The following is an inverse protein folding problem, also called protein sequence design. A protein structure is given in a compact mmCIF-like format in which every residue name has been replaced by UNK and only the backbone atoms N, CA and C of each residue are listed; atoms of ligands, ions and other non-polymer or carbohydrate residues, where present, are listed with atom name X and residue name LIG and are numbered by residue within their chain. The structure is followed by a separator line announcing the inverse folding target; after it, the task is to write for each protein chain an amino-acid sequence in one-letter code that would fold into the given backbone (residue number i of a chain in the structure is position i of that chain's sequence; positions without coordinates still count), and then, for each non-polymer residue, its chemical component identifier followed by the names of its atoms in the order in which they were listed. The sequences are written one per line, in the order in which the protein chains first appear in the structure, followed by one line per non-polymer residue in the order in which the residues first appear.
data_IF_809690431688
#
_entry.id   IF_809690431688
#
_cell.length_a   1.000
_cell.length_b   1.000
_cell.length_c   1.000
_cell.angle_alpha   90.00
_cell.angle_beta   90.00
_cell.angle_gamma   90.00
#
_symmetry.space_group_name_H-M   'P 1'
#
loop_
_entity.id
_entity.type
_entity.pdbx_description
1 polymer ?
#
# COMPACT_ATOMS: atom_id res chain seq x y z
N UNK A 1 -11.97 -13.52 -14.40
CA UNK A 1 -12.18 -13.14 -12.79
C UNK A 1 -10.83 -11.98 -12.52
N UNK A 2 -11.17 -11.17 -12.09
CA UNK A 2 -10.07 -9.81 -11.88
C UNK A 2 -9.18 -10.29 -10.20
N UNK A 3 -7.82 -9.70 -11.25
CA UNK A 3 -7.20 -10.28 -9.73
C UNK A 3 -6.48 -8.84 -8.45
N UNK A 4 -7.75 -9.37 -7.71
CA UNK A 4 -7.70 -8.82 -6.53
C UNK A 4 -6.46 -8.42 -5.02
N UNK A 5 -5.99 -7.53 -5.02
CA UNK A 5 -5.29 -7.18 -4.04
C UNK A 5 -5.68 -6.87 -2.80
N UNK A 6 -5.48 -7.78 -1.77
CA UNK A 6 -5.80 -7.39 -0.42
C UNK A 6 -4.97 -7.12 0.02
N UNK A 7 -4.93 -5.70 1.34
CA UNK A 7 -3.85 -5.66 2.45
C UNK A 7 -4.28 -5.79 3.21
N UNK A 8 -4.32 -6.37 4.44
CA UNK A 8 -4.79 -6.33 5.56
C UNK A 8 -3.76 -5.62 6.73
N UNK A 9 -3.77 -4.66 6.96
CA UNK A 9 -2.57 -3.90 8.44
C UNK A 9 -2.92 -3.81 9.70
N UNK A 10 -2.25 -4.49 10.40
CA UNK A 10 -2.21 -4.85 11.64
C UNK A 10 -1.84 -3.34 12.73
N UNK A 11 -1.79 -3.65 14.00
CA UNK A 11 -1.74 -3.01 15.10
C UNK A 11 0.17 -2.58 14.76
N UNK A 12 0.70 -2.03 14.97
CA UNK A 12 2.03 -2.49 15.24
C UNK A 12 2.50 -3.53 16.49
N UNK A 13 3.72 -4.35 16.20
CA UNK A 13 3.77 -5.26 16.74
C UNK A 13 5.41 -4.94 17.25
N UNK A 14 5.73 -5.79 18.32
CA UNK A 14 6.76 -5.45 18.95
C UNK A 14 7.31 -6.78 18.14
N UNK A 15 9.04 -6.98 18.19
CA UNK A 15 9.99 -7.33 17.45
C UNK A 15 9.33 -8.85 17.61
N UNK A 16 9.57 -9.48 19.00
CA UNK A 16 9.38 -10.82 18.87
C UNK A 16 8.20 -11.67 18.80
N UNK A 17 6.79 -10.87 18.15
CA UNK A 17 5.71 -11.05 17.14
C UNK A 17 5.76 -11.40 16.02
N UNK A 18 7.25 -10.40 15.57
CA UNK A 18 7.13 -10.26 13.68
C UNK A 18 7.47 -11.61 12.94
N UNK A 19 8.46 -12.67 14.11
CA UNK A 19 8.03 -14.09 13.55
C UNK A 19 6.63 -14.82 13.52
N UNK A 20 5.93 -15.08 14.32
CA UNK A 20 4.77 -15.42 14.62
C UNK A 20 3.70 -14.82 13.47
N UNK A 21 3.86 -13.29 13.22
CA UNK A 21 2.62 -12.70 11.91
C UNK A 21 3.32 -13.33 10.54
N UNK A 22 4.61 -13.13 10.53
CA UNK A 22 4.94 -13.69 8.84
C UNK A 22 4.68 -15.08 8.83
N UNK A 23 5.15 -16.06 10.03
CA UNK A 23 4.46 -17.36 9.54
C UNK A 23 2.97 -17.73 9.92
N UNK A 24 2.18 -16.82 9.97
CA UNK A 24 0.86 -16.78 9.67
C UNK A 24 0.38 -16.57 8.49
N UNK A 25 1.10 -15.53 7.83
CA UNK A 25 1.03 -14.83 6.72
C UNK A 25 0.99 -15.88 5.52
N UNK A 26 2.17 -16.59 5.51
CA UNK A 26 2.74 -17.71 4.76
C UNK A 26 1.62 -18.92 5.03
N UNK A 27 1.36 -19.24 6.26
CA UNK A 27 -0.23 -20.33 6.22
C UNK A 27 -0.91 -19.31 5.69
N UNK A 28 -1.31 -18.66 5.42
CA UNK A 28 -3.08 -18.30 4.41
C UNK A 28 -2.56 -17.75 2.99
N UNK A 29 -1.09 -18.26 2.50
CA UNK A 29 -0.86 -18.45 1.28
C UNK A 29 -0.25 -16.68 0.79
N UNK A 30 -0.39 -15.57 1.68
CA UNK A 30 0.24 -14.32 1.45
C UNK A 30 1.34 -14.09 1.90
N UNK A 31 2.02 -13.12 1.31
CA UNK A 31 2.75 -12.08 1.44
C UNK A 31 3.25 -11.61 2.47
N UNK A 32 4.10 -11.64 3.34
CA UNK A 32 3.98 -10.52 4.89
C UNK A 32 5.21 -9.25 4.21
N UNK A 33 4.54 -8.18 4.90
CA UNK A 33 5.10 -6.98 4.56
C UNK A 33 5.20 -6.43 6.29
N UNK A 34 6.26 -5.26 6.45
CA UNK A 34 6.05 -4.11 7.64
C UNK A 34 6.63 -2.93 6.68
N UNK A 35 5.64 -2.05 7.00
CA UNK A 35 5.46 -0.94 6.28
C UNK A 35 6.55 0.01 7.44
N UNK A 36 7.70 0.72 7.41
CA UNK A 36 7.76 1.40 8.03
C UNK A 36 8.34 3.00 7.44
N UNK A 37 7.70 3.69 7.99
CA UNK A 37 7.22 5.16 8.00
C UNK A 37 8.54 5.94 8.14
N UNK A 38 8.94 7.00 7.33
CA UNK A 38 9.92 8.34 8.30
C UNK A 38 9.10 8.69 9.31
N UNK A 39 8.01 9.28 9.12
CA UNK A 39 6.83 9.68 9.99
C UNK A 39 5.61 9.36 10.17
N UNK A 40 4.79 9.64 11.18
CA UNK A 40 3.42 9.71 11.23
C UNK A 40 3.06 9.29 12.68
N UNK A 41 1.71 8.93 12.64
CA UNK A 41 1.00 9.06 13.99
C UNK A 41 1.33 7.50 14.30
N UNK A 42 1.60 6.29 13.15
CA UNK A 42 1.37 4.56 13.21
C UNK A 42 2.72 4.66 11.87
N UNK A 43 3.94 4.50 12.49
CA UNK A 43 4.88 4.77 11.55
C UNK A 43 5.26 2.77 11.58
N UNK A 44 4.81 2.14 11.91
CA UNK A 44 5.31 0.74 11.75
C UNK A 44 3.85 -0.12 11.36
N UNK A 45 3.62 -0.25 10.34
CA UNK A 45 2.44 -1.36 9.91
C UNK A 45 2.75 -2.79 9.14
N UNK A 46 3.01 -3.54 10.12
CA UNK A 46 2.56 -5.19 9.66
C UNK A 46 1.59 -5.43 8.46
N UNK A 47 1.39 -5.92 7.58
CA UNK A 47 0.69 -5.84 6.85
C UNK A 47 0.81 -7.48 5.99
N UNK A 48 0.01 -7.99 5.59
CA UNK A 48 -0.86 -9.26 5.10
C UNK A 48 -0.59 -8.80 3.58
N UNK A 49 -0.51 -8.97 2.40
CA UNK A 49 -0.51 -8.70 1.07
C UNK A 49 -0.65 -9.97 0.32
N UNK A 50 -1.71 -10.22 -0.42
CA UNK A 50 -2.22 -11.28 -1.16
C UNK A 50 -2.98 -10.66 -2.66
N UNK A 51 -2.34 -11.77 -3.40
CA UNK A 51 -3.12 -11.57 -4.66
C UNK A 51 -4.42 -12.53 -5.50
N UNK A 52 -5.43 -12.47 -5.42
CA UNK A 52 -6.22 -13.56 -5.32
C UNK A 52 -7.02 -13.05 -6.82
N UNK A 53 -6.95 -14.20 -8.05
CA UNK A 53 -8.66 -13.60 -9.02
C UNK A 53 -9.63 -14.11 -8.37
N UNK A 54 -10.71 -13.23 -8.42
CA UNK A 54 -11.95 -13.07 -7.62
C UNK A 54 -12.92 -12.77 -8.91
N UNK A 55 -14.36 -12.90 -8.69
CA UNK A 55 -15.36 -12.56 -9.35
C UNK A 55 -15.57 -11.15 -9.67
N UNK A 56 -15.93 -10.75 -8.66
CA UNK A 56 -16.21 -9.64 -8.01
C UNK A 56 -15.97 -8.65 -6.35
N UNK A 57 -15.61 -7.72 -6.28
CA UNK A 57 -15.74 -6.93 -4.94
C UNK A 57 -16.20 -7.65 -3.75
N UNK A 58 -17.36 -7.96 -3.64
CA UNK A 58 -18.03 -8.65 -2.55
C UNK A 58 -17.15 -10.31 -2.03
N UNK A 59 -16.67 -10.93 -3.22
CA UNK A 59 -16.17 -12.05 -3.11
C UNK A 59 -14.66 -11.57 -2.61
N UNK A 60 -13.97 -10.41 -2.90
CA UNK A 60 -12.79 -10.17 -2.34
C UNK A 60 -12.95 -9.80 -0.55
N UNK A 61 -13.99 -8.97 -0.68
CA UNK A 61 -14.17 -8.70 0.72
C UNK A 61 -14.73 -9.53 1.89
N UNK A 62 -14.84 -10.91 1.21
CA UNK A 62 -14.99 -12.09 1.88
C UNK A 62 -14.16 -13.08 2.56
N UNK A 63 -13.12 -12.68 1.26
CA UNK A 63 -12.10 -13.19 1.78
C UNK A 63 -11.12 -12.74 2.41
N UNK A 64 -10.94 -11.22 2.37
CA UNK A 64 -10.27 -10.34 3.38
C UNK A 64 -10.73 -10.84 4.88
N UNK A 65 -12.37 -10.71 4.90
CA UNK A 65 -13.08 -10.79 6.22
C UNK A 65 -12.66 -12.29 6.58
N UNK A 66 -12.12 -13.30 5.94
CA UNK A 66 -12.14 -14.48 6.24
C UNK A 66 -10.05 -14.78 7.04
N UNK A 67 -9.79 -13.70 5.86
CA UNK A 67 -7.88 -13.51 6.93
C UNK A 67 -7.97 -12.63 7.75
N UNK A 68 -8.87 -11.76 7.84
CA UNK A 68 -9.10 -10.93 9.14
C UNK A 68 -9.15 -11.31 10.65
N UNK A 69 -10.37 -12.73 10.20
CA UNK A 69 -10.51 -13.60 11.08
C UNK A 69 -9.53 -14.68 11.49
N UNK A 70 -8.54 -15.32 10.56
CA UNK A 70 -7.44 -15.75 10.92
C UNK A 70 -6.54 -15.17 11.82
N UNK A 71 -6.18 -13.70 11.21
CA UNK A 71 -5.17 -12.93 12.02
C UNK A 71 -5.60 -12.62 13.20
N UNK A 72 -7.07 -12.25 13.73
CA UNK A 72 -7.22 -12.30 14.79
C UNK A 72 -7.35 -13.22 16.00
N UNK A 73 -7.75 -14.28 15.38
CA UNK A 73 -7.00 -15.53 16.18
C UNK A 73 -5.52 -16.39 16.75
N UNK A 74 -4.72 -15.41 16.11
CA UNK A 74 -3.79 -15.92 15.72
C UNK A 74 -2.73 -14.54 17.14
N UNK A 75 -4.17 -14.02 17.51
CA UNK A 75 -3.51 -12.76 18.04
C UNK A 75 -2.86 -11.26 17.57
N UNK A 76 -3.14 -10.84 15.78
CA UNK A 76 -2.96 -9.81 15.41
C UNK A 76 -4.17 -9.03 15.05
N UNK A 77 -4.69 -8.19 15.68
CA UNK A 77 -5.66 -7.71 15.17
C UNK A 77 -5.52 -6.51 14.04
N UNK A 78 -6.74 -6.79 13.27
CA UNK A 78 -6.17 -6.28 11.95
C UNK A 78 -7.19 -4.66 12.31
N UNK A 79 -6.75 -3.48 11.43
CA UNK A 79 -6.98 -2.22 11.72
C UNK A 79 -7.26 -1.46 10.44
N UNK A 80 -6.95 -1.90 9.52
CA UNK A 80 -6.97 -1.44 8.04
C UNK A 80 -7.50 -2.86 6.93
N UNK A 81 -8.42 -2.83 5.90
CA UNK A 81 -8.40 -3.69 5.02
C UNK A 81 -8.35 -2.39 3.55
N UNK A 82 -7.64 -2.84 3.00
CA UNK A 82 -7.58 -2.51 1.48
C UNK A 82 -7.77 -3.54 0.59
N UNK A 83 -8.60 -3.26 -0.53
CA UNK A 83 -8.97 -4.04 -1.28
C UNK A 83 -8.72 -3.28 -3.16
N UNK A 84 -7.44 -3.89 -3.73
CA UNK A 84 -6.86 -2.99 -4.73
C UNK A 84 -7.18 -4.01 -6.16
N UNK A 85 -6.97 -3.22 -7.31
CA UNK A 85 -7.13 -3.92 -8.57
C UNK A 85 -6.23 -3.45 -9.40
N UNK A 86 -4.84 -3.88 -9.95
CA UNK A 86 -4.17 -3.31 -11.43
C UNK A 86 -5.04 -2.59 -12.14
N UNK A 87 -4.05 -0.92 -12.39
CA UNK A 87 -4.92 -0.11 -13.66
C UNK A 87 -4.92 -0.81 -14.79
N UNK A 88 -3.55 -1.30 -14.88
CA UNK A 88 -3.21 -2.75 -16.33
C UNK A 88 -4.43 -3.55 -16.56
N UNK A 89 -4.59 -3.29 -17.76
CA UNK A 89 -5.97 -4.59 -18.26
C UNK A 89 -7.52 -4.21 -17.77
N UNK A 90 -7.33 -2.71 -17.90
CA UNK A 90 -8.79 -2.43 -17.62
C UNK A 90 -9.48 -3.48 -17.35
N UNK A 91 -9.48 -3.61 -16.34
CA UNK A 91 -10.18 -4.00 -15.10
C UNK A 91 -10.83 -3.31 -14.16
N UNK A 92 -11.14 -2.21 -14.32
CA UNK A 92 -11.90 -0.60 -13.74
C UNK A 92 -12.94 -0.82 -14.85
N UNK A 93 -13.82 -0.99 -14.50
CA UNK A 93 -15.38 -0.09 -14.38
C UNK A 93 -14.89 1.06 -13.24
N UNK A 94 -14.93 2.53 -14.09
CA UNK A 94 -14.41 3.65 -12.82
C UNK A 94 -15.43 3.37 -11.94
N UNK A 95 -15.01 3.55 -10.62
CA UNK A 95 -15.92 3.18 -9.64
C UNK A 95 -16.82 4.20 -9.46
N UNK A 96 -18.20 3.71 -9.39
CA UNK A 96 -19.21 4.91 -9.38
C UNK A 96 -19.52 5.34 -7.91
N UNK A 97 -19.97 6.53 -8.27
CA UNK A 97 -20.40 7.03 -6.70
C UNK A 97 -21.22 6.30 -6.77
N UNK A 98 -21.13 5.59 -5.40
CA UNK A 98 -22.58 4.68 -4.50
C UNK A 98 -21.69 3.82 -3.33
N UNK A 99 -20.40 3.51 -3.32
CA UNK A 99 -19.91 3.12 -2.28
C UNK A 99 -19.94 4.01 -1.13
N UNK A 100 -20.19 3.52 0.04
CA UNK A 100 -19.47 3.79 1.82
C UNK A 100 -18.48 4.54 1.70
N UNK A 101 -17.60 3.82 0.85
CA UNK A 101 -15.92 4.32 0.00
C UNK A 101 -15.41 5.38 -1.12
N UNK A 102 -14.73 6.12 -1.00
CA UNK A 102 -14.21 7.02 -1.89
C UNK A 102 -13.02 6.12 -2.63
N UNK A 103 -13.41 5.78 -3.17
CA UNK A 103 -12.00 4.92 -4.15
C UNK A 103 -10.71 6.34 -4.70
N UNK A 104 -9.88 5.37 -5.19
CA UNK A 104 -8.45 6.38 -5.27
C UNK A 104 -7.47 5.28 -5.87
N UNK A 105 -6.68 6.19 -6.68
CA UNK A 105 -5.81 5.55 -7.45
C UNK A 105 -4.37 5.57 -6.80
N UNK A 106 -3.44 4.55 -6.63
CA UNK A 106 -2.30 4.48 -6.14
C UNK A 106 -1.22 4.27 -7.14
N UNK A 107 -0.06 4.84 -6.56
CA UNK A 107 1.45 4.45 -7.65
C UNK A 107 2.24 3.83 -6.42
N UNK A 108 3.06 2.85 -6.57
CA UNK A 108 4.16 2.69 -6.00
C UNK A 108 5.34 2.53 -6.58
N UNK A 109 6.68 3.30 -6.27
CA UNK A 109 7.99 3.25 -6.93
C UNK A 109 9.06 2.86 -6.27
N UNK A 110 9.45 1.74 -6.50
CA UNK A 110 11.08 1.48 -5.68
C UNK A 110 11.99 2.03 -6.44
N UNK A 111 13.12 2.95 -5.44
CA UNK A 111 13.76 3.61 -5.65
C UNK A 111 15.09 3.04 -4.73
N UNK A 112 16.60 3.25 -5.03
CA UNK A 112 17.69 3.72 -4.29
C UNK A 112 17.51 4.56 -2.96
N UNK A 113 18.22 4.12 -1.99
CA UNK A 113 18.15 5.09 -0.68
C UNK A 113 19.28 5.61 -0.75
N UNK A 114 19.43 6.92 -1.25
CA UNK A 114 20.36 7.83 -1.28
C UNK A 114 20.17 8.82 -1.17
N UNK A 115 20.44 10.20 -0.73
CA UNK A 115 20.68 11.47 -0.22
C UNK A 115 19.11 11.62 -0.03
N UNK A 116 19.17 10.73 1.37
CA UNK A 116 17.47 10.58 2.11
C UNK A 116 16.73 11.79 2.47
N UNK A 117 17.55 12.87 2.67
CA UNK A 117 16.62 14.10 3.09
C UNK A 117 15.82 14.99 1.88
N UNK A 118 16.44 14.98 0.57
CA UNK A 118 16.88 15.57 -0.31
C UNK A 118 15.53 14.82 -1.47
N UNK A 119 15.51 13.22 -1.46
CA UNK A 119 14.36 12.25 -1.60
C UNK A 119 13.54 12.80 -0.93
N UNK A 120 13.52 12.72 0.28
CA UNK A 120 11.72 12.99 1.49
C UNK A 120 11.10 14.38 0.96
N UNK A 121 12.24 15.44 0.88
CA UNK A 121 12.19 16.53 -0.11
C UNK A 121 11.10 16.59 -1.15
N UNK A 122 11.83 15.41 -2.38
CA UNK A 122 11.35 15.48 -3.04
C UNK A 122 9.73 14.73 -3.11
N UNK A 123 9.82 13.68 -2.66
CA UNK A 123 8.29 13.21 -2.24
C UNK A 123 7.53 14.38 -1.64
N UNK A 124 7.74 14.97 -0.94
CA UNK A 124 6.64 15.80 -0.25
C UNK A 124 6.41 17.18 -1.26
N UNK A 125 7.34 17.82 -2.02
CA UNK A 125 6.86 18.19 -3.09
C UNK A 125 6.03 17.92 -3.80
N UNK A 126 5.74 16.86 -4.08
CA UNK A 126 4.69 16.00 -4.73
C UNK A 126 3.65 15.39 -4.10
N UNK A 127 3.38 15.65 -3.34
CA UNK A 127 2.78 15.03 -2.29
C UNK A 127 2.76 13.26 -2.12
N UNK A 128 4.38 13.05 -2.44
CA UNK A 128 4.17 11.48 -2.34
C UNK A 128 4.75 11.17 -0.79
N UNK A 129 4.57 9.95 -0.36
CA UNK A 129 5.15 9.03 0.59
C UNK A 129 6.08 8.35 0.62
N UNK A 130 6.94 8.36 1.52
CA UNK A 130 8.65 7.34 1.59
C UNK A 130 8.72 6.67 2.60
N UNK A 131 8.45 5.11 2.19
CA UNK A 131 8.44 4.07 2.97
C UNK A 131 9.53 2.99 3.38
N UNK A 132 10.21 2.24 3.91
CA UNK A 132 10.46 1.03 3.91
C UNK A 132 9.71 -0.35 4.09
N UNK A 133 10.44 -1.28 3.71
CA UNK A 133 9.94 -2.57 3.76
C UNK A 133 11.14 -3.22 4.89
N UNK A 134 10.31 -3.27 6.41
CA UNK A 134 11.12 -3.78 7.55
C UNK A 134 11.23 -5.13 7.86
N UNK A 135 10.85 -6.03 6.96
CA UNK A 135 10.55 -7.44 6.79
C UNK A 135 12.34 -7.76 6.32
N UNK A 136 12.64 -6.96 5.19
CA UNK A 136 13.90 -7.40 4.75
C UNK A 136 14.89 -6.38 4.88
N UNK A 137 16.28 -7.26 5.08
CA UNK A 137 17.03 -5.55 5.66
C UNK A 137 17.42 -4.85 3.59
N UNK A 138 16.33 -3.96 3.63
CA UNK A 138 16.24 -3.58 2.05
C UNK A 138 16.97 -2.02 2.42
N UNK A 139 18.44 -2.13 3.07
CA UNK A 139 18.81 -0.92 3.76
C UNK A 139 18.84 0.00 2.43
N UNK A 140 18.93 -0.10 1.39
CA UNK A 140 19.74 -0.04 0.37
C UNK A 140 18.29 0.91 -0.55
N UNK A 141 17.41 0.98 -0.41
CA UNK A 141 15.91 0.93 -1.44
C UNK A 141 14.61 1.51 -0.32
N UNK A 142 13.87 2.17 -0.82
CA UNK A 142 12.62 2.81 -0.40
C UNK A 142 11.30 2.93 -1.49
N UNK A 143 10.52 2.83 -0.98
CA UNK A 143 8.71 2.84 -1.66
C UNK A 143 8.44 4.24 -1.49
N UNK A 144 8.44 4.66 -2.55
CA UNK A 144 7.68 6.07 -3.10
C UNK A 144 6.23 5.79 -3.51
N UNK A 145 5.25 6.53 -2.75
CA UNK A 145 4.08 5.91 -2.86
C UNK A 145 3.52 7.36 -3.09
N UNK A 146 2.14 7.36 -3.81
CA UNK A 146 1.36 9.07 -4.53
C UNK A 146 0.03 8.30 -4.94
N UNK A 147 -0.61 9.32 -4.25
CA UNK A 147 -2.71 8.87 -4.20
C UNK A 147 -2.83 10.18 -4.80
N UNK A 148 -4.10 9.69 -5.60
CA UNK A 148 -4.81 10.65 -6.06
C UNK A 148 -6.27 10.08 -6.36
N UNK A 149 -7.30 10.92 -5.71
CA UNK A 149 -8.49 10.66 -5.52
C UNK A 149 -9.30 11.33 -6.68
N UNK A 150 -8.86 12.28 -7.79
CA UNK A 150 -9.46 13.04 -8.91
C UNK A 150 -9.26 12.04 -9.89
N UNK A 151 -9.52 12.46 -11.05
CA UNK A 151 -9.32 11.50 -12.63
C UNK A 151 -8.45 10.74 -13.20
N UNK A 152 -8.04 9.73 -13.71
CA UNK A 152 -6.88 8.57 -13.74
C UNK A 152 -6.32 9.92 -14.45
N UNK A 153 -6.47 10.73 -15.45
CA UNK A 153 -5.63 11.40 -16.08
C UNK A 153 -4.97 12.53 -15.43
N UNK A 154 -5.65 13.01 -14.23
CA UNK A 154 -4.72 13.50 -13.02
C UNK A 154 -3.40 12.66 -12.62
N UNK A 155 -4.15 11.41 -12.28
CA UNK A 155 -3.11 10.54 -11.40
C UNK A 155 -2.02 10.13 -12.27
N UNK A 156 -2.13 10.25 -13.50
CA UNK A 156 -1.03 10.18 -14.97
C UNK A 156 -0.13 10.85 -15.02
N UNK A 157 -0.72 12.12 -14.96
CA UNK A 157 0.08 13.62 -15.50
C UNK A 157 0.64 13.64 -13.84
N UNK A 158 0.21 13.68 -12.90
CA UNK A 158 0.97 13.56 -11.53
C UNK A 158 2.13 12.43 -11.71
N UNK A 159 2.48 11.35 -11.72
CA UNK A 159 2.78 9.74 -12.10
C UNK A 159 4.11 10.60 -12.47
N UNK A 160 3.58 10.82 -14.14
CA UNK A 160 4.49 11.09 -14.78
C UNK A 160 5.69 12.75 -14.57
N UNK A 161 4.96 13.42 -13.67
CA UNK A 161 5.95 14.53 -13.10
C UNK A 161 6.59 14.47 -11.77
N UNK A 162 6.04 13.08 -10.72
CA UNK A 162 6.99 12.25 -10.12
C UNK A 162 7.99 11.55 -10.50
N UNK A 163 7.96 10.54 -11.32
CA UNK A 163 9.09 9.42 -12.00
C UNK A 163 10.10 10.53 -12.81
N UNK A 164 9.65 11.74 -13.72
CA UNK A 164 10.57 12.49 -14.57
C UNK A 164 11.41 13.40 -12.98
N UNK A 165 11.01 13.47 -11.68
CA UNK A 165 11.50 14.21 -11.31
C UNK A 165 12.80 13.29 -10.41
N UNK A 166 12.24 11.93 -10.45
CA UNK A 166 13.13 11.07 -9.56
C UNK A 166 14.17 10.52 -10.69
N UNK A 167 14.16 10.79 -12.20
CA UNK A 167 14.97 9.92 -12.66
C UNK A 167 16.17 9.99 -12.91
N UNK A 168 16.89 11.37 -12.46
CA UNK A 168 18.08 11.99 -12.17
C UNK A 168 18.70 11.61 -10.81
N UNK A 169 18.21 10.89 -10.39
CA UNK A 169 18.62 10.89 -8.76
C UNK A 169 18.79 9.64 -8.03
N UNK A 170 17.54 9.36 -7.96
CA UNK A 170 16.72 7.81 -7.79
C UNK A 170 15.66 7.13 -9.02
N UNK A 171 16.53 6.60 -9.97
CA UNK A 171 15.78 6.14 -10.93
C UNK A 171 14.81 4.64 -10.51
N UNK A 172 13.55 4.91 -11.12
CA UNK A 172 12.65 3.87 -10.60
C UNK A 172 12.94 2.39 -11.15
N UNK A 173 13.20 1.53 -10.58
CA UNK A 173 13.42 0.72 -10.49
C UNK A 173 12.30 -0.66 -10.70
N UNK A 174 11.19 -0.38 -10.01
CA UNK A 174 10.13 -1.04 -10.14
C UNK A 174 8.85 -0.28 -9.75
N UNK A 175 8.01 -0.15 -10.77
CA UNK A 175 6.84 0.60 -10.54
C UNK A 175 5.11 -0.38 -10.33
N UNK A 176 4.66 0.15 -9.79
CA UNK A 176 2.71 -0.73 -9.73
C UNK A 176 2.12 0.62 -9.72
N UNK A 177 0.73 0.73 -10.39
CA UNK A 177 -0.33 1.51 -10.60
C UNK A 177 -1.46 0.74 -10.20
N UNK A 178 -2.78 1.07 -9.22
CA UNK A 178 -3.67 0.15 -9.29
C UNK A 178 -4.93 1.27 -8.42
N UNK A 179 -6.47 0.57 -8.48
CA UNK A 179 -7.23 1.83 -8.32
C UNK A 179 -7.75 0.73 -6.75
N UNK A 180 -7.62 1.79 -5.51
CA UNK A 180 -7.71 1.13 -4.32
C UNK A 180 -9.45 1.13 -4.03
N UNK A 181 -10.08 0.50 -4.40
CA UNK A 181 -11.73 -0.05 -4.70
C UNK A 181 -12.39 0.16 -2.81
N UNK A 182 -11.80 -0.04 -2.12
CA UNK A 182 -12.10 -0.36 -0.69
C UNK A 182 -10.95 -0.04 0.39
N UNK A 183 -11.21 1.04 1.31
CA UNK A 183 -10.34 1.35 2.61
C UNK A 183 -10.98 1.48 3.54
N UNK A 184 -10.81 0.26 4.43
CA UNK A 184 -11.90 0.37 5.62
C UNK A 184 -11.09 1.84 6.85
N UNK A 185 -9.81 2.06 6.48
CA UNK A 185 -9.30 3.08 7.58
C UNK A 185 -7.84 3.98 6.98
N UNK A 186 -8.50 4.67 5.90
CA UNK A 186 -7.37 5.52 5.12
C UNK A 186 -7.27 6.94 6.30
N UNK A 187 -7.77 6.92 7.41
CA UNK A 187 -6.99 6.96 8.50
C UNK A 187 -5.53 6.79 8.92
N UNK A 188 -5.58 5.85 9.00
CA UNK A 188 -4.07 5.07 9.80
C UNK A 188 -3.00 6.03 8.86
N UNK A 189 -3.08 6.64 8.04
CA UNK A 189 -1.82 7.50 7.62
C UNK A 189 -1.94 8.67 7.64
N UNK A 190 -2.55 9.08 8.75
CA UNK A 190 -2.27 10.28 9.51
C UNK A 190 -0.76 10.63 10.14
N UNK A 191 -0.81 11.64 9.75
CA UNK A 191 0.86 12.77 9.66
C UNK A 191 1.47 12.26 8.84
N UNK A 192 1.31 11.41 7.57
CA UNK A 192 1.93 11.46 6.06
C UNK A 192 2.44 11.97 5.61
N UNK A 193 1.54 13.33 5.31
CA UNK A 193 1.73 14.30 4.75
C UNK A 193 2.34 15.54 5.64
N UNK A 194 3.01 16.47 5.05
CA UNK A 194 3.32 17.93 6.16
C UNK A 194 2.07 18.76 5.73
N UNK A 195 0.64 18.49 5.85
CA UNK A 195 -0.03 19.38 5.75
C UNK A 195 -0.47 20.72 6.94
#
# INVERSE_FOLDING_TARGET
MTPFELHLTTAPLPDDQLDGFVALCRQLDAKPLLIELARGAVMQQPMLSKVQPLPDLPAALALAAADARQLQAGGFAVQRVKIEVPLAGGHLATPGAGAAYQPYFEWHGKVAYERAAELLALCQRHGAHLSANGLRDAAGTRIVTLREYGTQATFEARVAALTRALQASWPVQKSQAECCLYDSNAGLDRGWLTT
#
